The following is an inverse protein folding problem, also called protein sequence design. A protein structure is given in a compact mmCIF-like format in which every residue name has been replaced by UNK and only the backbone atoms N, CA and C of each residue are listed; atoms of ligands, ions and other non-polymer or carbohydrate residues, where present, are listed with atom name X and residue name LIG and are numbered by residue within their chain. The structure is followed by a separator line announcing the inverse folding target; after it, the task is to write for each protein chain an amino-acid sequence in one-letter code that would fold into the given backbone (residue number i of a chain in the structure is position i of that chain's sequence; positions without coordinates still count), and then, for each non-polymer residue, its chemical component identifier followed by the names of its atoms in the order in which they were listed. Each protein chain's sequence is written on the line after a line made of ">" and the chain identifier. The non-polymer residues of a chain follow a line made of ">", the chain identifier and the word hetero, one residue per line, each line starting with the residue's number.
data_IF_040371862197
#
_entry.id   IF_040371862197
#
_cell.length_a   1.000
_cell.length_b   1.000
_cell.length_c   1.000
_cell.angle_alpha   90.00
_cell.angle_beta   90.00
_cell.angle_gamma   90.00
#
_symmetry.space_group_name_H-M   'P 1'
#
loop_
_entity.id
_entity.type
_entity.pdbx_description
1 polymer ?
#
# COMPACT_ATOMS: atom_id res chain seq x y z
N UNK A 1 -6.79 -13.44 14.68
CA UNK A 1 -6.12 -14.27 14.25
C UNK A 1 -5.81 -14.80 12.75
N UNK A 2 -6.97 -15.86 12.52
CA UNK A 2 -6.69 -16.54 11.00
C UNK A 2 -7.68 -15.41 9.53
N UNK A 3 -7.98 -14.99 10.16
CA UNK A 3 -8.60 -14.24 9.22
C UNK A 3 -7.71 -12.39 8.63
N UNK A 4 -6.32 -12.01 10.15
CA UNK A 4 -5.61 -11.54 9.55
C UNK A 4 -4.81 -11.48 9.34
N UNK A 5 -3.93 -12.79 8.77
CA UNK A 5 -3.18 -13.68 8.67
C UNK A 5 -3.65 -13.83 7.45
N UNK A 6 -4.82 -13.76 7.05
CA UNK A 6 -5.34 -13.53 5.08
C UNK A 6 -5.39 -12.97 4.41
N UNK A 7 -5.46 -11.72 4.99
CA UNK A 7 -5.68 -10.34 4.61
C UNK A 7 -4.19 -9.79 4.52
N UNK A 8 -3.32 -10.35 5.32
CA UNK A 8 -1.91 -9.78 5.47
C UNK A 8 -1.52 -10.69 4.06
N UNK A 9 -1.52 -11.77 3.24
CA UNK A 9 -0.86 -12.55 2.46
C UNK A 9 -2.03 -11.82 1.27
N UNK A 10 -3.31 -11.26 1.10
CA UNK A 10 -3.68 -10.37 0.03
C UNK A 10 -3.34 -9.27 -0.12
N UNK A 11 -2.71 -8.93 0.63
CA UNK A 11 -1.62 -7.12 0.74
C UNK A 11 -0.04 -7.77 -0.11
N UNK A 12 0.78 -8.94 0.45
CA UNK A 12 2.01 -9.02 0.28
C UNK A 12 1.43 -9.64 -1.19
N UNK A 13 0.67 -10.15 -1.61
CA UNK A 13 0.21 -11.09 -3.49
C UNK A 13 -0.21 -9.58 -4.05
N UNK A 14 -1.09 -8.45 -3.66
CA UNK A 14 -0.91 -7.03 -4.51
C UNK A 14 0.59 -6.48 -4.73
N UNK A 15 1.37 -6.84 -3.35
CA UNK A 15 2.31 -6.09 -3.67
C UNK A 15 3.58 -7.17 -4.64
N UNK A 16 3.36 -8.40 -4.66
CA UNK A 16 4.31 -9.01 -5.57
C UNK A 16 3.44 -9.01 -7.02
N UNK A 17 2.82 -8.84 -6.98
CA UNK A 17 2.11 -8.89 -8.60
C UNK A 17 2.49 -7.56 -9.20
N UNK A 18 2.25 -6.32 -8.23
CA UNK A 18 2.72 -4.93 -8.74
C UNK A 18 4.32 -5.11 -8.89
N UNK A 19 5.13 -5.63 -8.31
CA UNK A 19 6.79 -6.20 -8.41
C UNK A 19 7.01 -6.81 -10.10
N UNK A 20 5.70 -7.73 -10.21
CA UNK A 20 5.74 -8.36 -11.21
C UNK A 20 5.70 -7.47 -12.71
N UNK A 21 4.57 -6.96 -12.04
CA UNK A 21 4.11 -5.71 -13.64
C UNK A 21 5.09 -5.36 -14.17
N UNK A 22 5.51 -3.99 -12.92
CA UNK A 22 6.79 -3.00 -13.24
C UNK A 22 8.09 -3.76 -13.49
N UNK A 23 8.30 -4.55 -12.65
CA UNK A 23 10.04 -5.16 -12.40
C UNK A 23 10.88 -4.14 -12.13
N UNK A 24 11.54 -4.05 -12.84
CA UNK A 24 12.82 -3.05 -12.40
C UNK A 24 12.72 -1.32 -12.32
N UNK A 25 11.31 -1.20 -12.62
CA UNK A 25 11.05 -0.08 -12.63
C UNK A 25 9.67 0.51 -11.23
N UNK A 26 9.84 -0.85 -11.12
CA UNK A 26 8.82 -1.09 -9.33
C UNK A 26 8.93 -0.35 -8.67
N UNK A 27 10.46 0.41 -8.10
CA UNK A 27 10.78 0.98 -7.16
C UNK A 27 10.40 2.72 -7.34
N UNK A 28 10.42 3.14 -8.32
CA UNK A 28 10.14 4.84 -9.33
C UNK A 28 8.48 4.34 -9.38
N UNK A 29 8.24 3.76 -9.47
CA UNK A 29 6.25 3.87 -9.83
C UNK A 29 5.63 3.33 -8.37
N UNK A 30 6.61 2.88 -7.55
CA UNK A 30 5.85 2.62 -5.99
C UNK A 30 5.83 3.88 -5.20
N UNK A 31 6.99 4.61 -5.26
CA UNK A 31 7.30 5.78 -4.63
C UNK A 31 6.30 7.10 -4.10
N UNK A 32 5.95 7.04 -5.31
CA UNK A 32 4.35 8.41 -5.02
C UNK A 32 3.26 7.73 -4.38
N UNK A 33 2.94 6.53 -4.04
CA UNK A 33 1.58 5.76 -3.43
C UNK A 33 2.22 5.69 -2.42
N UNK A 34 3.63 5.05 -1.99
CA UNK A 34 4.50 5.24 -0.70
C UNK A 34 4.91 7.04 0.10
N UNK A 35 4.63 7.58 -0.22
CA UNK A 35 5.14 8.94 -0.16
C UNK A 35 3.57 9.66 0.43
N UNK A 36 2.41 9.27 -0.47
CA UNK A 36 1.49 9.93 -0.10
C UNK A 36 0.67 8.99 1.44
N UNK A 37 0.75 7.28 1.33
CA UNK A 37 0.27 6.93 2.91
C UNK A 37 1.33 7.62 3.68
N UNK A 38 2.58 7.18 3.77
CA UNK A 38 3.33 8.49 4.88
C UNK A 38 3.02 9.37 5.17
N UNK A 39 2.48 10.57 4.25
CA UNK A 39 2.27 11.65 4.37
C UNK A 39 0.49 11.26 4.84
N UNK A 40 -0.35 10.73 4.79
CA UNK A 40 -1.33 10.27 5.66
C UNK A 40 -1.32 10.57 7.05
N UNK A 41 -0.18 8.86 7.24
CA UNK A 41 0.00 8.20 8.47
C UNK A 41 0.82 9.92 9.35
N UNK A 42 1.56 10.27 8.73
CA UNK A 42 2.15 11.74 9.39
C UNK A 42 1.23 12.33 10.08
N UNK A 43 0.09 12.88 9.13
CA UNK A 43 -0.86 13.88 9.05
C UNK A 43 -1.80 13.97 10.23
N UNK A 44 -2.11 11.83 10.40
CA UNK A 44 -2.91 11.77 11.37
C UNK A 44 -2.75 11.11 12.34
N UNK A 45 -1.52 10.90 12.77
CA UNK A 45 -0.30 9.98 13.63
C UNK A 45 -1.47 8.14 13.97
N UNK A 46 -1.22 8.15 12.38
CA UNK A 46 -1.84 6.68 12.88
C UNK A 46 -1.09 5.74 11.45
N UNK A 47 -0.80 4.47 12.24
CA UNK A 47 -0.03 3.79 11.03
C UNK A 47 -0.25 3.58 9.54
N UNK A 48 0.51 2.24 9.18
CA UNK A 48 0.19 2.55 8.05
C UNK A 48 -1.31 1.80 7.07
N UNK A 49 -2.04 0.50 8.01
CA UNK A 49 -3.05 0.18 7.54
C UNK A 49 -4.36 0.88 7.96
N UNK A 50 -4.30 1.69 8.91
CA UNK A 50 -5.27 2.75 9.05
C UNK A 50 -5.14 3.67 7.86
N UNK A 51 -3.87 4.36 7.86
CA UNK A 51 -3.52 5.28 6.63
C UNK A 51 -4.01 4.58 5.07
N UNK A 52 -4.59 3.58 4.81
CA UNK A 52 -4.85 3.04 3.63
C UNK A 52 -6.10 2.99 3.80
N UNK A 53 -6.92 3.01 4.92
CA UNK A 53 -7.94 2.55 4.97
C UNK A 53 -8.57 4.31 5.15
N UNK A 54 -8.47 5.33 5.19
CA UNK A 54 -8.78 6.33 5.26
C UNK A 54 -8.39 7.03 3.66
N UNK A 55 -7.21 6.57 2.71
CA UNK A 55 -6.98 6.52 1.63
C UNK A 55 -8.30 6.00 0.61
N UNK A 56 -8.82 4.69 1.51
CA UNK A 56 -9.74 4.39 0.01
C UNK A 56 -10.84 4.58 0.48
N UNK A 57 -11.57 5.94 1.42
CA UNK A 57 -12.58 6.65 0.94
C UNK A 57 -12.57 7.62 -0.05
N UNK A 58 -11.26 7.50 -1.12
CA UNK A 58 -11.14 8.63 -1.53
C UNK A 58 -11.23 8.60 -2.95
N UNK A 59 -11.82 8.88 -4.18
CA UNK A 59 -12.67 8.92 -5.28
C UNK A 59 -11.29 8.05 -6.26
N UNK A 60 -9.98 8.60 -6.02
CA UNK A 60 -9.09 8.18 -6.60
C UNK A 60 -8.92 6.37 -6.51
N UNK A 61 -8.92 6.37 -5.43
CA UNK A 61 -9.22 4.64 -4.94
C UNK A 61 -10.04 4.23 -5.14
N UNK A 62 -11.35 4.62 -5.29
CA UNK A 62 -12.91 3.42 -5.85
C UNK A 62 -13.11 3.37 -6.74
N UNK A 63 -12.39 4.47 -7.91
CA UNK A 63 -12.64 4.56 -9.54
C UNK A 63 -11.22 4.09 -10.02
N UNK A 64 -10.52 3.86 -9.49
CA UNK A 64 -8.85 3.21 -10.15
C UNK A 64 -8.55 2.06 -10.00
N UNK A 65 -8.87 1.17 -10.36
CA UNK A 65 -8.11 -0.52 -9.76
C UNK A 65 -6.82 -0.81 -9.75
N UNK A 66 -5.57 0.01 -10.54
CA UNK A 66 -4.42 0.01 -10.45
C UNK A 66 -4.40 1.20 -9.19
N UNK A 67 -4.74 2.48 -8.76
CA UNK A 67 -4.38 2.80 -8.06
C UNK A 67 -4.49 1.88 -6.41
N UNK A 68 -5.98 1.36 -6.97
CA UNK A 68 -5.87 0.48 -5.59
C UNK A 68 -4.48 -0.58 -5.00
N UNK A 69 -4.32 -1.33 -6.48
CA UNK A 69 -3.45 -2.11 -5.92
C UNK A 69 -2.08 -1.27 -5.78
N UNK A 70 -1.42 -0.16 -6.28
CA UNK A 70 -0.36 0.43 -5.64
C UNK A 70 -0.27 1.01 -4.56
N UNK A 71 -1.79 1.55 -4.12
CA UNK A 71 -1.70 1.91 -2.17
C UNK A 71 -1.59 0.54 -1.50
N UNK A 72 -2.14 -0.13 -2.00
CA UNK A 72 -1.85 -1.82 -1.16
C UNK A 72 -0.61 -2.20 -1.23
N UNK A 73 0.22 -2.11 -1.93
CA UNK A 73 1.47 -2.51 -2.53
C UNK A 73 2.29 -1.47 -1.65
N UNK A 74 2.42 -0.64 -1.59
CA UNK A 74 2.98 0.82 -1.12
C UNK A 74 2.97 0.59 0.50
N UNK A 75 1.53 0.19 1.09
CA UNK A 75 1.52 -0.20 2.13
C UNK A 75 2.27 -1.08 2.88
N UNK A 76 2.56 -2.02 2.15
CA UNK A 76 2.93 -2.96 2.27
C UNK A 76 5.05 -2.52 2.61
N UNK A 77 5.23 -2.37 1.64
CA UNK A 77 6.83 -1.84 1.57
C UNK A 77 7.19 -1.42 2.63
N UNK A 78 6.02 0.06 3.10
CA UNK A 78 6.33 0.51 4.39
C UNK A 78 6.70 -0.24 5.74
N UNK A 79 5.37 -1.17 5.79
CA UNK A 79 5.86 -1.75 7.06
C UNK A 79 6.38 -2.80 6.70
N UNK A 80 7.21 -3.32 6.13
CA UNK A 80 8.57 -4.25 5.83
C UNK A 80 9.39 -3.35 6.20
N UNK A 81 9.70 -1.85 5.54
CA UNK A 81 10.67 -0.40 5.70
C UNK A 81 10.38 -0.37 7.32
N UNK A 82 10.03 -0.33 8.15
CA UNK A 82 9.94 -0.58 9.38
C UNK A 82 10.29 -1.13 10.32
N UNK A 83 10.16 -2.76 9.71
CA UNK A 83 10.71 -3.28 10.43
C UNK A 83 12.09 -4.00 10.00
N UNK A 84 12.42 -3.32 9.13
CA UNK A 84 14.17 -3.61 9.19
C UNK A 84 14.74 -2.71 9.95
#
# INVERSE_FOLDING_TARGET
>A
MIREIEMAQKLHKCRDTVKRFWKEEFPEKIKPYSDIVKAVMNAKHIEAIPALLEISKTETYQEEGMAQLMFMAATVELIESENK
#
